data_IF_244540489564
#
_entry.id   IF_244540489564
#
_cell.length_a   1.000
_cell.length_b   1.000
_cell.length_c   1.000
_cell.angle_alpha   90.00
_cell.angle_beta   90.00
_cell.angle_gamma   90.00
#
_symmetry.space_group_name_H-M   'P 1'
#
loop_
_entity.id
_entity.type
_entity.pdbx_description
1 polymer ?
#
# COMPACT_ATOMS: atom_id res chain seq x y z
N UNK A 1 21.91 31.89 -3.89
CA UNK A 1 21.84 30.65 -4.59
C UNK A 1 20.14 30.12 -4.47
N UNK A 2 20.23 29.95 -5.75
CA UNK A 2 19.11 29.02 -6.49
C UNK A 2 18.88 27.96 -6.15
N UNK A 3 18.07 27.38 -5.15
CA UNK A 3 17.59 26.06 -4.54
C UNK A 3 16.97 25.91 -5.62
N UNK A 4 17.28 24.81 -6.72
CA UNK A 4 16.81 24.12 -7.53
C UNK A 4 16.27 23.09 -6.83
N UNK A 5 14.86 23.25 -6.09
CA UNK A 5 14.30 21.64 -5.75
C UNK A 5 13.98 20.77 -7.05
N UNK A 6 14.40 19.89 -7.42
CA UNK A 6 14.60 18.98 -8.77
C UNK A 6 12.94 18.43 -7.92
N UNK A 7 12.09 18.12 -8.51
CA UNK A 7 11.04 17.30 -8.37
C UNK A 7 11.36 16.48 -9.01
N UNK A 8 12.39 15.49 -8.45
CA UNK A 8 12.78 13.89 -8.76
C UNK A 8 11.80 13.62 -9.63
N UNK A 9 11.57 13.06 -10.49
CA UNK A 9 10.33 12.73 -11.67
C UNK A 9 11.07 11.51 -11.99
N UNK A 10 10.96 10.18 -11.03
CA UNK A 10 11.15 9.28 -11.17
C UNK A 10 11.14 8.30 -12.13
N UNK A 11 11.68 7.51 -12.78
CA UNK A 11 10.75 6.84 -13.96
C UNK A 11 9.78 5.91 -13.64
N UNK A 12 9.08 5.35 -14.40
CA UNK A 12 8.04 4.62 -13.86
C UNK A 12 8.18 3.23 -13.84
N UNK A 13 7.88 2.29 -12.41
CA UNK A 13 8.96 1.04 -11.94
C UNK A 13 7.33 0.50 -12.00
N UNK A 14 7.98 -1.19 -11.61
CA UNK A 14 6.83 -2.13 -11.23
C UNK A 14 6.83 -2.30 -9.59
N UNK A 15 5.93 -3.05 -9.12
CA UNK A 15 6.28 -3.48 -7.29
C UNK A 15 7.59 -4.32 -7.38
N UNK A 16 8.25 -3.85 -5.95
CA UNK A 16 9.06 -4.58 -5.96
C UNK A 16 8.93 -5.38 -5.21
N UNK A 17 7.93 -6.36 -4.52
CA UNK A 17 7.58 -7.57 -4.05
C UNK A 17 6.23 -7.73 -5.20
N UNK A 18 6.38 -9.40 -5.31
CA UNK A 18 4.97 -9.63 -6.15
C UNK A 18 3.58 -9.78 -4.49
N UNK A 19 2.87 -10.24 -4.97
CA UNK A 19 1.29 -10.53 -4.12
C UNK A 19 1.23 -11.30 -3.56
N UNK A 20 1.81 -12.67 -3.85
CA UNK A 20 2.32 -13.32 -3.04
C UNK A 20 3.33 -14.06 -2.05
N UNK A 21 4.07 -12.71 -1.89
CA UNK A 21 5.28 -12.76 -1.40
C UNK A 21 5.03 -12.14 -0.14
N UNK A 22 3.93 -12.34 0.46
CA UNK A 22 4.00 -12.02 2.12
C UNK A 22 4.33 -13.44 2.88
N UNK A 23 5.09 -14.42 2.43
CA UNK A 23 5.64 -15.67 3.46
C UNK A 23 6.95 -15.17 3.74
N UNK A 24 7.32 -14.28 2.50
CA UNK A 24 8.70 -13.40 3.24
C UNK A 24 8.21 -12.74 4.23
N UNK A 25 6.96 -11.66 4.72
CA UNK A 25 6.66 -11.24 6.11
C UNK A 25 5.53 -12.15 6.69
N UNK A 26 5.55 -13.37 7.09
CA UNK A 26 4.64 -14.28 7.35
C UNK A 26 4.14 -13.05 8.96
N UNK A 27 4.48 -12.35 9.73
CA UNK A 27 3.95 -11.92 10.58
C UNK A 27 2.94 -10.37 10.32
N UNK A 28 3.40 -9.91 9.12
CA UNK A 28 2.53 -9.07 8.41
C UNK A 28 1.26 -9.40 7.91
N UNK A 29 0.93 -10.35 7.38
CA UNK A 29 0.79 -11.48 6.56
C UNK A 29 -0.53 -11.91 7.72
N UNK A 30 -0.13 -12.53 8.68
CA UNK A 30 -0.64 -12.94 9.46
C UNK A 30 -2.06 -11.94 10.31
N UNK A 31 -1.08 -10.79 10.57
CA UNK A 31 -1.80 -9.58 11.01
C UNK A 31 -2.37 -9.01 10.15
N UNK A 32 -2.62 -8.87 9.08
CA UNK A 32 -3.44 -8.54 7.88
C UNK A 32 -4.36 -9.50 7.47
N UNK A 33 -4.10 -11.19 7.75
CA UNK A 33 -5.23 -12.08 8.10
C UNK A 33 -6.55 -11.63 9.24
N UNK A 34 -5.88 -11.51 10.50
CA UNK A 34 -6.65 -11.14 11.64
C UNK A 34 -7.21 -9.88 11.63
N UNK A 35 -6.52 -8.74 11.74
CA UNK A 35 -6.82 -7.75 11.67
C UNK A 35 -6.63 -7.02 10.42
N UNK A 36 -6.93 -6.64 9.39
CA UNK A 36 -6.67 -6.08 8.16
C UNK A 36 -6.63 -4.72 8.40
N UNK A 37 -8.12 -3.93 9.12
CA UNK A 37 -7.78 -2.91 9.40
C UNK A 37 -6.77 -1.89 10.24
N UNK A 38 -5.74 -3.17 10.80
CA UNK A 38 -4.93 -2.43 11.86
C UNK A 38 -3.68 -1.94 10.54
N UNK A 39 -3.00 -2.98 9.69
CA UNK A 39 -2.47 -3.01 8.79
C UNK A 39 -2.52 -1.89 7.56
N UNK A 40 -3.83 -1.94 7.24
CA UNK A 40 -4.13 -0.62 6.37
C UNK A 40 -4.09 0.78 6.83
N UNK A 41 -4.88 0.74 8.48
CA UNK A 41 -4.10 1.84 9.16
C UNK A 41 -2.26 2.66 9.20
N UNK A 42 -1.78 1.40 9.46
CA UNK A 42 -0.20 1.36 9.36
C UNK A 42 0.29 2.19 8.22
N UNK A 43 -0.31 1.42 6.83
CA UNK A 43 0.03 2.15 5.68
C UNK A 43 -0.59 3.41 5.06
N UNK A 44 -1.81 3.49 6.06
CA UNK A 44 -2.36 4.82 5.54
C UNK A 44 -1.50 5.97 6.43
N UNK A 45 -0.99 5.43 7.46
CA UNK A 45 -0.70 6.61 8.54
C UNK A 45 0.84 7.29 7.90
N UNK A 46 1.51 6.26 7.24
CA UNK A 46 2.84 6.90 6.69
C UNK A 46 3.08 7.37 5.36
N UNK A 47 1.80 6.54 4.25
CA UNK A 47 1.25 7.48 3.10
C UNK A 47 0.93 8.87 3.52
N UNK A 48 -0.05 9.14 3.89
CA UNK A 48 -1.02 10.58 4.52
C UNK A 48 -0.92 10.51 5.76
N UNK A 49 -0.69 11.80 5.90
CA UNK A 49 -1.55 12.51 7.38
C UNK A 49 -3.02 12.15 7.92
N UNK A 50 -4.01 11.85 6.88
CA UNK A 50 -5.37 11.54 7.04
C UNK A 50 -5.68 10.32 7.33
N UNK A 51 -5.76 10.24 8.39
CA UNK A 51 -6.50 9.11 9.43
C UNK A 51 -7.90 9.02 8.44
N UNK A 52 -8.10 7.92 7.88
CA UNK A 52 -9.40 7.81 7.16
C UNK A 52 -10.24 6.51 7.85
N UNK A 53 -10.83 6.61 9.17
CA UNK A 53 -11.40 5.59 9.61
C UNK A 53 -12.69 4.96 8.93
N UNK A 54 -13.01 5.58 7.70
CA UNK A 54 -14.00 4.60 7.10
C UNK A 54 -13.21 3.86 6.49
N UNK A 55 -11.73 3.64 6.15
CA UNK A 55 -11.26 2.44 5.35
C UNK A 55 -11.07 1.74 6.38
N UNK A 56 -10.45 1.88 7.84
CA UNK A 56 -10.20 0.81 8.40
C UNK A 56 -11.78 0.34 9.21
N UNK A 57 -12.65 0.90 9.14
CA UNK A 57 -14.16 0.02 9.19
C UNK A 57 -14.41 -1.21 8.35
N UNK A 58 -14.36 -0.37 6.81
CA UNK A 58 -14.45 -1.00 5.70
C UNK A 58 -13.93 -2.32 5.76
N UNK A 59 -12.39 -2.16 6.00
CA UNK A 59 -11.11 -3.23 6.05
C UNK A 59 -11.96 -4.52 7.45
N UNK A 60 -12.30 -4.25 8.42
CA UNK A 60 -12.85 -5.17 9.35
C UNK A 60 -13.82 -5.89 8.92
N UNK A 61 -15.04 -5.09 7.72
CA UNK A 61 -15.97 -5.57 7.45
C UNK A 61 -16.27 -6.87 6.10
N UNK A 62 -14.99 -6.83 5.43
CA UNK A 62 -15.12 -7.46 4.22
C UNK A 62 -15.35 -6.38 2.86
N UNK A 63 -15.68 -5.11 3.02
CA UNK A 63 -16.16 -4.74 1.77
C UNK A 63 -14.97 -3.81 1.45
N UNK A 64 -13.58 -4.39 2.14
CA UNK A 64 -12.58 -3.82 1.46
C UNK A 64 -12.27 -3.90 0.06
N UNK A 65 -12.36 -4.60 -0.73
CA UNK A 65 -11.93 -4.73 -2.23
C UNK A 65 -11.95 -3.15 -2.99
N UNK A 66 -13.09 -2.46 -2.80
CA UNK A 66 -13.62 -0.97 -3.45
C UNK A 66 -12.40 0.09 -2.62
N UNK A 67 -12.57 -0.18 -1.52
CA UNK A 67 -11.53 0.82 -0.90
C UNK A 67 -9.97 0.52 -0.62
N UNK A 68 -9.25 -0.71 -0.56
CA UNK A 68 -8.12 -0.81 -0.34
C UNK A 68 -7.73 -0.19 -2.05
N UNK A 69 -8.36 -0.77 -2.84
CA UNK A 69 -7.60 -0.38 -4.29
C UNK A 69 -7.09 1.32 -4.66
N UNK A 70 -7.97 2.27 -3.68
CA UNK A 70 -7.61 3.34 -3.67
C UNK A 70 -6.53 3.33 -2.70
N UNK A 71 -6.02 3.04 -1.74
CA UNK A 71 -4.71 2.80 -0.92
C UNK A 71 -3.71 2.53 -2.12
N UNK A 72 -4.18 1.45 -2.38
CA UNK A 72 -2.73 0.71 -3.75
C UNK A 72 -2.66 2.13 -4.57
N UNK A 73 -3.64 2.31 -5.38
CA UNK A 73 -3.30 3.66 -6.06
C UNK A 73 -2.96 4.85 -5.69
N UNK A 74 -3.17 5.40 -4.28
CA UNK A 74 -2.47 6.30 -4.12
C UNK A 74 -0.57 6.14 -3.69
N UNK A 75 -0.77 4.77 -3.25
CA UNK A 75 1.02 4.18 -3.10
C UNK A 75 1.65 4.28 -4.89
N UNK A 76 0.57 3.60 -5.44
CA UNK A 76 1.50 3.99 -7.12
C UNK A 76 1.96 5.22 -7.47
N UNK A 77 0.58 6.28 -7.47
CA UNK A 77 0.54 7.71 -7.23
C UNK A 77 2.19 8.05 -6.62
N UNK A 78 2.49 8.00 -5.26
CA UNK A 78 3.34 8.34 -4.76
C UNK A 78 4.53 8.40 -5.39
N UNK A 79 5.15 6.96 -5.46
CA UNK A 79 6.47 6.41 -6.08
C UNK A 79 6.24 5.62 -7.36
N UNK A 80 5.58 6.54 -8.31
CA UNK A 80 5.37 6.59 -9.67
C UNK A 80 5.53 4.88 -10.14
N UNK A 81 4.38 3.77 -9.77
CA UNK A 81 4.64 2.36 -9.87
C UNK A 81 3.75 2.10 -11.37
N UNK A 82 3.80 1.61 -11.56
CA UNK A 82 3.01 0.88 -12.95
C UNK A 82 2.13 -0.40 -12.63
N UNK A 83 0.36 -0.31 -13.39
CA UNK A 83 -0.81 -1.01 -13.65
C UNK A 83 -1.90 -0.02 -13.33
N UNK A 84 -2.91 -0.86 -12.71
CA UNK A 84 -4.10 -0.63 -13.45
C UNK A 84 -5.12 -0.59 -11.93
N UNK A 85 -6.09 0.31 -11.90
CA UNK A 85 -6.99 0.26 -10.84
C UNK A 85 -8.20 -1.07 -10.85
N UNK A 86 -8.06 -1.69 -11.65
CA UNK A 86 -8.54 -2.95 -12.12
C UNK A 86 -7.96 -4.16 -11.36
N UNK A 87 -6.66 -4.42 -11.92
CA UNK A 87 -5.84 -5.00 -11.12
C UNK A 87 -5.45 -5.11 -9.87
N UNK A 88 -5.54 -3.58 -9.53
CA UNK A 88 -5.44 -3.10 -7.96
C UNK A 88 -6.83 -3.90 -6.67
N UNK A 89 -8.40 -4.08 -7.69
CA UNK A 89 -9.06 -4.44 -7.17
C UNK A 89 -8.80 -6.14 -7.04
N UNK A 90 -9.04 -6.16 -8.12
CA UNK A 90 -8.30 -8.10 -8.28
C UNK A 90 -7.58 -8.65 -7.32
N UNK A 91 -6.15 -7.51 -7.14
CA UNK A 91 -5.69 -7.95 -6.01
C UNK A 91 -5.96 -8.07 -4.52
N UNK A 92 -7.28 -7.12 -4.23
CA UNK A 92 -8.13 -7.16 -2.45
C UNK A 92 -9.29 -8.33 -3.05
N UNK A 93 -9.92 -8.62 -4.36
CA UNK A 93 -10.75 -9.68 -4.45
C UNK A 93 -9.99 -10.93 -4.30
N UNK A 94 -8.72 -11.21 -4.59
CA UNK A 94 -8.02 -12.41 -4.90
C UNK A 94 -7.05 -12.99 -3.02
N UNK A 95 -6.90 -12.00 -2.48
CA UNK A 95 -6.12 -11.85 -1.59
C UNK A 95 -5.78 -10.46 -0.66
N UNK A 96 -6.79 -10.39 -0.01
CA UNK A 96 -6.56 -9.01 0.57
C UNK A 96 -5.43 -9.09 1.83
N UNK A 97 -5.28 -10.47 2.55
CA UNK A 97 -3.74 -10.02 3.23
C UNK A 97 -2.94 -9.94 2.69
N UNK A 98 -3.19 -10.43 1.91
CA UNK A 98 -1.26 -10.51 0.75
C UNK A 98 -1.44 -9.32 -0.15
N UNK A 99 -1.76 -8.46 -0.22
CA UNK A 99 -2.09 -7.33 -0.96
C UNK A 99 -1.44 -6.32 -0.21
N UNK A 100 -1.96 -6.30 1.16
CA UNK A 100 -2.01 -5.93 2.61
C UNK A 100 -0.54 -5.47 2.95
N UNK A 101 -0.27 -6.58 2.93
CA UNK A 101 1.38 -7.25 3.49
C UNK A 101 2.26 -6.80 2.14
N UNK A 102 2.20 -6.84 1.07
CA UNK A 102 2.79 -6.27 -0.54
C UNK A 102 2.93 -4.26 -0.39
N UNK A 103 1.50 -3.84 0.07
CA UNK A 103 1.49 -2.30 0.45
C UNK A 103 2.52 -1.88 1.75
N UNK A 104 2.90 -3.07 2.53
CA UNK A 104 3.77 -2.27 3.97
C UNK A 104 4.67 -2.31 3.46
N UNK A 105 4.95 -3.93 2.73
CA UNK A 105 6.60 -4.00 2.78
C UNK A 105 7.04 -2.73 1.53
N UNK A 106 7.03 -2.08 0.31
CA UNK A 106 7.11 -1.41 -0.24
C UNK A 106 7.01 -0.12 0.19
N UNK A 107 5.97 0.58 1.13
CA UNK A 107 6.05 1.40 2.36
C UNK A 107 7.08 1.71 3.18
N UNK A 108 7.78 0.44 3.83
CA UNK A 108 8.89 0.50 4.61
C UNK A 108 9.99 0.49 4.06
N UNK A 109 10.35 -0.33 2.53
CA UNK A 109 11.74 -0.41 1.93
C UNK A 109 11.84 1.57 1.33
N UNK A 110 10.35 2.47 0.48
CA UNK A 110 10.83 3.58 0.59
C UNK A 110 10.93 4.53 2.05
N UNK A 111 10.62 4.29 2.86
CA UNK A 111 10.70 4.43 4.04
C UNK A 111 12.34 5.06 4.88
N UNK A 112 12.94 3.88 4.53
CA UNK A 112 14.08 2.95 4.68
C UNK A 112 15.17 3.88 3.81
N UNK A 113 14.52 4.15 2.25
CA UNK A 113 15.00 5.08 1.38
C UNK A 113 15.01 6.33 1.98
N UNK A 114 14.15 6.89 2.42
CA UNK A 114 14.20 7.82 3.15
C UNK A 114 13.12 9.08 2.46
N UNK A 115 12.33 8.59 1.32
CA UNK A 115 11.17 8.91 0.38
C UNK A 115 9.71 8.93 1.21
N UNK A 116 9.41 9.80 2.50
CA UNK A 116 8.10 9.69 3.12
C UNK A 116 7.56 10.65 2.97
#
# INVERSE_FOLDING_TARGET
VVVVSQAVHRPPKDWNHSIFDCFNNCGTCALACCCPCVVYGMNKKDLSRRSSWVGALTSCFGLHPCVGGGGRTTIRAKYNIRGDSCADCCCHLLCTPCALTQERMEIDEMIAAGLN
#
